data_IF_836740567220
#
_entry.id   IF_836740567220
#
_cell.length_a   1.000
_cell.length_b   1.000
_cell.length_c   1.000
_cell.angle_alpha   90.00
_cell.angle_beta   90.00
_cell.angle_gamma   90.00
#
_symmetry.space_group_name_H-M   'P 1'
#
loop_
_entity.id
_entity.type
_entity.pdbx_description
1 polymer ?
#
# COMPACT_ATOMS: atom_id res chain seq x y z
N UNK A 1 11.34 -12.85 -4.48
CA UNK A 1 10.65 -12.00 -4.15
C UNK A 1 10.48 -10.48 -5.06
N UNK A 2 9.33 -10.74 -6.08
CA UNK A 2 9.41 -9.54 -6.82
C UNK A 2 8.51 -8.26 -6.46
N UNK A 3 8.69 -6.75 -6.54
CA UNK A 3 7.61 -5.70 -6.67
C UNK A 3 6.79 -5.84 -7.44
N UNK A 4 5.43 -6.32 -6.52
CA UNK A 4 3.70 -6.35 -7.49
C UNK A 4 3.69 -4.49 -7.69
N UNK A 5 3.19 -4.29 -8.62
CA UNK A 5 2.39 -2.84 -9.20
C UNK A 5 0.79 -3.32 -8.70
N UNK A 6 0.29 -2.85 -8.10
CA UNK A 6 -0.94 -2.64 -7.52
C UNK A 6 -1.84 -1.76 -8.07
N UNK A 7 -3.00 -1.28 -8.65
CA UNK A 7 -4.33 -0.21 -8.68
C UNK A 7 -4.94 -0.66 -7.52
N UNK A 8 -5.51 0.52 -6.50
CA UNK A 8 -6.50 0.82 -5.93
C UNK A 8 -7.18 1.17 -6.16
N UNK A 9 -8.23 0.60 -5.64
CA UNK A 9 -9.72 1.08 -5.79
C UNK A 9 -10.31 0.79 -4.51
N UNK A 10 -11.72 1.36 -4.35
CA UNK A 10 -12.49 1.46 -2.73
C UNK A 10 -12.97 0.47 -2.40
N UNK A 11 -12.90 -0.89 -3.52
CA UNK A 11 -13.65 -2.11 -2.85
C UNK A 11 -12.59 -3.08 -2.96
N UNK A 12 -10.96 -2.96 -3.41
CA UNK A 12 -9.96 -3.75 -3.84
C UNK A 12 -8.83 -2.92 -4.76
N UNK A 13 -7.92 -3.94 -4.97
CA UNK A 13 -6.58 -3.30 -5.93
C UNK A 13 -6.78 -4.79 -7.40
N UNK A 14 -6.18 -4.03 -8.17
CA UNK A 14 -6.12 -5.20 -9.55
C UNK A 14 -4.77 -4.85 -9.01
N UNK A 15 -3.89 -6.15 -9.89
CA UNK A 15 -2.36 -6.59 -10.23
C UNK A 15 -1.97 -6.03 -11.21
N UNK A 16 -1.54 -5.03 -11.58
CA UNK A 16 -0.99 -4.42 -12.69
C UNK A 16 0.32 -5.06 -13.06
N UNK A 17 0.98 -5.17 -12.04
CA UNK A 17 2.38 -5.93 -12.23
C UNK A 17 2.42 -7.26 -11.20
N UNK A 18 2.64 -8.68 -11.63
CA UNK A 18 2.99 -9.30 -10.92
C UNK A 18 4.37 -9.54 -10.16
N UNK A 19 4.03 -9.41 -9.11
CA UNK A 19 4.68 -9.47 -7.82
C UNK A 19 4.32 -10.29 -6.30
N UNK A 20 5.11 -10.29 -5.36
CA UNK A 20 4.72 -11.10 -3.94
C UNK A 20 4.39 -9.74 -2.91
N UNK A 21 4.60 -8.77 -3.03
CA UNK A 21 5.14 -7.25 -1.86
C UNK A 21 5.00 -6.18 -2.90
N UNK A 22 4.19 -4.93 -2.01
CA UNK A 22 4.54 -3.94 -2.60
C UNK A 22 5.38 -3.04 -1.57
N UNK A 23 5.47 -2.30 -1.68
CA UNK A 23 6.40 -0.94 -0.62
C UNK A 23 5.46 0.00 -0.03
N UNK A 24 5.94 0.04 1.07
CA UNK A 24 5.09 0.95 1.74
C UNK A 24 5.88 2.28 1.36
N UNK A 25 4.80 3.21 1.43
CA UNK A 25 5.29 4.75 0.33
C UNK A 25 5.84 5.33 1.45
N UNK A 26 5.54 5.02 2.77
CA UNK A 26 6.39 6.18 3.95
C UNK A 26 7.95 5.46 4.42
N UNK A 27 7.66 4.28 4.73
CA UNK A 27 8.71 3.46 5.46
C UNK A 27 9.46 2.72 4.57
N UNK A 28 9.27 2.67 2.95
CA UNK A 28 9.36 2.23 2.22
C UNK A 28 9.83 0.36 2.48
N UNK A 29 8.98 -0.09 3.48
CA UNK A 29 9.24 -1.35 3.80
C UNK A 29 8.50 -2.31 2.46
N UNK A 30 8.68 -3.72 3.00
CA UNK A 30 8.00 -4.68 2.22
C UNK A 30 7.05 -5.50 2.32
N UNK A 31 5.65 -5.48 2.62
CA UNK A 31 4.39 -5.37 2.37
C UNK A 31 3.58 -6.33 1.84
N UNK A 32 3.50 -7.97 2.02
CA UNK A 32 3.16 -8.77 1.48
C UNK A 32 1.75 -8.37 0.82
N UNK A 33 1.43 -8.91 -0.37
CA UNK A 33 -0.09 -8.57 -1.05
C UNK A 33 -0.96 -9.32 -0.12
N UNK A 34 -0.56 -10.42 0.80
CA UNK A 34 -1.25 -11.07 1.41
C UNK A 34 -1.76 -10.23 2.86
N UNK A 35 -1.15 -9.19 3.32
CA UNK A 35 -0.91 -9.00 4.36
C UNK A 35 -1.08 -7.29 4.25
N UNK A 36 -1.62 -7.04 3.21
CA UNK A 36 -1.51 -5.77 2.56
C UNK A 36 -2.88 -5.22 3.15
N UNK A 37 -3.26 -4.72 4.10
CA UNK A 37 -4.18 -4.39 4.95
C UNK A 37 -4.75 -2.91 4.62
N UNK A 38 -3.59 -1.98 4.08
CA UNK A 38 -4.00 -0.65 4.42
C UNK A 38 -3.65 0.35 3.20
N UNK A 39 -4.19 0.42 2.18
CA UNK A 39 -4.03 1.18 1.19
C UNK A 39 -4.79 3.10 1.07
N UNK A 40 -4.27 3.69 -0.52
CA UNK A 40 -5.22 4.98 -0.70
C UNK A 40 -5.28 4.44 -1.84
N UNK A 41 -6.70 4.77 -2.13
CA UNK A 41 -7.00 4.94 -3.65
C UNK A 41 -6.86 6.17 -4.12
N UNK A 42 -6.83 7.66 -3.67
CA UNK A 42 -6.76 8.55 -4.04
C UNK A 42 -5.65 8.53 -4.54
N UNK A 43 -4.59 8.73 -3.38
CA UNK A 43 -2.79 8.33 -3.79
C UNK A 43 -2.17 7.12 -4.40
N UNK A 44 -2.91 6.31 -4.24
CA UNK A 44 -2.29 5.07 -4.95
C UNK A 44 -1.19 4.77 -4.48
N UNK A 45 -1.37 4.73 -2.63
CA UNK A 45 0.15 4.55 -2.02
C UNK A 45 -0.63 2.93 -1.18
N UNK A 46 0.34 1.73 -1.06
CA UNK A 46 0.56 0.74 0.03
C UNK A 46 1.12 1.74 1.68
N UNK A 47 0.06 0.98 2.85
CA UNK A 47 0.95 1.64 3.87
C UNK A 47 0.53 0.12 4.34
N UNK A 48 2.09 0.16 5.07
CA UNK A 48 2.41 -0.90 6.15
C UNK A 48 1.67 -1.37 7.79
N UNK A 49 0.84 0.02 7.96
CA UNK A 49 0.52 0.23 9.22
C UNK A 49 -0.63 1.12 9.40
N UNK A 50 -1.13 1.45 9.89
CA UNK A 50 -2.47 2.20 10.18
C UNK A 50 -1.86 3.24 10.99
N UNK A 51 -0.85 3.45 11.97
CA UNK A 51 -0.01 4.38 12.22
C UNK A 51 0.82 5.28 11.28
N UNK A 52 1.15 4.86 10.09
CA UNK A 52 1.48 5.43 8.82
C UNK A 52 0.58 5.95 8.36
N UNK A 53 -0.66 5.98 8.03
CA UNK A 53 -1.45 6.35 7.49
C UNK A 53 -2.18 7.27 8.22
N UNK A 54 -2.59 7.05 9.85
CA UNK A 54 -2.26 8.21 10.53
C UNK A 54 -1.85 9.24 10.76
N UNK A 55 -0.20 9.01 10.55
CA UNK A 55 0.90 10.23 10.17
C UNK A 55 0.33 11.06 9.01
N UNK A 56 -0.16 10.91 7.83
CA UNK A 56 -0.40 11.31 7.14
C UNK A 56 -1.60 12.48 7.15
N UNK A 57 -2.53 11.56 8.15
CA UNK A 57 -3.58 12.88 8.56
C UNK A 57 -3.49 13.56 9.53
N UNK A 58 -2.54 13.54 10.64
CA UNK A 58 -2.21 14.41 11.83
C UNK A 58 -1.38 15.59 11.23
N UNK A 59 -1.65 16.22 9.84
CA UNK A 59 -0.35 16.91 9.90
C UNK A 59 -1.16 18.46 9.24
N UNK A 60 -2.45 18.84 9.79
CA UNK A 60 -2.97 19.97 9.95
C UNK A 60 -3.59 20.41 10.97
#
# INVERSE_FOLDING_TARGET
>A
MKEAKLKYYAGGFDVITQGNYVLCVISKKKIDLQDLRYWSVELQEAYSSPIEVAKKISND
#
